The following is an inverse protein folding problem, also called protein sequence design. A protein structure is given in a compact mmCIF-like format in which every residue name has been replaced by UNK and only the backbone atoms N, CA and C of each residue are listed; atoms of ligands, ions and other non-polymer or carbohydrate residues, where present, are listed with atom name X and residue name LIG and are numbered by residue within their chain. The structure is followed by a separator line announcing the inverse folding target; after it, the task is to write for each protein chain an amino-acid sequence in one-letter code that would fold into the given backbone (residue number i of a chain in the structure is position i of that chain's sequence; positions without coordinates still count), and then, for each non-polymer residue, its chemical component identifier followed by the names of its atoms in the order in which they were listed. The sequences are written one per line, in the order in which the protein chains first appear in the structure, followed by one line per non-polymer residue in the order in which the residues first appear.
data_IF_085508556199
#
_entry.id   IF_085508556199
#
_cell.length_a   1.000
_cell.length_b   1.000
_cell.length_c   1.000
_cell.angle_alpha   90.00
_cell.angle_beta   90.00
_cell.angle_gamma   90.00
#
_symmetry.space_group_name_H-M   'P 1'
#
loop_
_entity.id
_entity.type
_entity.pdbx_description
1 polymer ?
#
# COMPACT_ATOMS: atom_id res chain seq x y z
N UNK A 1 43.78 20.48 15.35
CA UNK A 1 43.40 19.14 15.91
C UNK A 1 41.74 18.84 14.85
N UNK A 2 42.43 18.10 13.56
CA UNK A 2 40.85 17.55 12.41
C UNK A 2 40.36 16.37 12.97
N UNK A 3 39.51 16.00 13.65
CA UNK A 3 38.56 14.98 13.98
C UNK A 3 37.89 14.46 12.97
N UNK A 4 38.53 13.53 12.47
CA UNK A 4 37.62 12.78 11.14
C UNK A 4 36.44 11.76 11.99
N UNK A 5 35.64 12.40 11.73
CA UNK A 5 34.43 11.85 12.64
C UNK A 5 34.12 10.96 11.17
N UNK A 6 34.10 9.72 11.30
CA UNK A 6 33.62 8.94 10.16
C UNK A 6 32.00 9.21 10.41
N UNK A 7 31.22 10.16 10.04
CA UNK A 7 29.97 10.13 10.28
C UNK A 7 28.72 8.64 9.66
N UNK A 8 28.68 8.02 10.54
CA UNK A 8 28.15 7.16 10.49
C UNK A 8 26.53 6.80 9.60
N UNK A 9 26.99 6.21 8.35
CA UNK A 9 25.42 6.25 7.60
C UNK A 9 23.87 5.89 8.61
N UNK A 10 23.32 6.73 8.46
CA UNK A 10 21.64 6.65 9.06
C UNK A 10 21.15 4.93 7.69
N UNK A 11 21.17 4.51 8.75
CA UNK A 11 20.78 2.69 8.89
C UNK A 11 19.11 3.15 7.60
N UNK A 12 18.66 3.91 7.62
CA UNK A 12 17.01 4.35 7.08
C UNK A 12 17.64 5.26 6.11
N UNK A 13 18.46 5.93 5.68
CA UNK A 13 18.58 6.85 4.72
C UNK A 13 18.15 7.66 4.68
N UNK A 14 17.77 8.32 3.33
CA UNK A 14 16.18 9.05 2.87
C UNK A 14 15.26 8.98 3.46
N UNK A 15 14.75 7.71 3.97
CA UNK A 15 13.48 7.64 4.86
C UNK A 15 13.76 8.05 6.37
N UNK A 16 14.90 8.39 6.88
CA UNK A 16 14.98 8.82 8.37
C UNK A 16 13.76 9.53 8.82
N UNK A 17 12.94 9.38 9.59
CA UNK A 17 11.68 10.41 10.33
C UNK A 17 12.63 10.99 11.37
N UNK A 18 13.76 10.66 12.04
CA UNK A 18 14.29 11.22 13.23
C UNK A 18 14.68 12.60 12.72
N UNK A 19 14.25 13.56 13.55
CA UNK A 19 14.34 14.59 13.36
C UNK A 19 15.57 15.43 14.81
N UNK A 20 15.60 14.42 15.73
CA UNK A 20 16.39 15.20 16.73
C UNK A 20 17.87 15.50 16.34
N UNK A 21 18.44 17.15 17.05
CA UNK A 21 19.13 17.62 16.75
C UNK A 21 20.61 16.39 16.94
N UNK A 22 20.45 16.14 17.38
CA UNK A 22 21.43 14.46 18.49
C UNK A 22 21.72 13.68 17.11
N UNK A 23 20.58 12.66 16.60
CA UNK A 23 20.56 11.92 15.62
C UNK A 23 20.68 12.48 14.48
N UNK A 24 20.68 13.94 13.97
CA UNK A 24 21.02 14.65 13.02
C UNK A 24 22.89 14.95 12.89
N UNK A 25 23.01 15.36 13.94
CA UNK A 25 24.81 15.50 14.30
C UNK A 25 25.79 14.68 14.11
N UNK A 26 25.02 12.72 14.89
CA UNK A 26 25.35 11.68 14.49
C UNK A 26 25.56 10.88 13.88
N UNK A 27 24.43 10.78 12.97
CA UNK A 27 24.83 10.60 11.34
C UNK A 27 24.37 10.75 10.36
N UNK A 28 25.23 10.71 8.97
CA UNK A 28 25.12 11.63 7.80
C UNK A 28 23.79 10.75 7.17
N UNK A 29 23.03 11.71 6.33
CA UNK A 29 21.74 11.48 5.78
C UNK A 29 22.24 11.64 4.14
N UNK A 30 21.41 11.50 3.17
CA UNK A 30 21.28 11.92 1.69
C UNK A 30 20.98 13.55 1.85
N UNK A 31 20.94 14.10 0.79
CA UNK A 31 20.78 15.28 0.34
C UNK A 31 19.17 15.36 0.38
N UNK A 32 18.43 16.43 0.82
CA UNK A 32 16.93 16.52 0.08
C UNK A 32 16.65 16.38 -1.48
N UNK A 33 15.36 15.69 -1.56
CA UNK A 33 14.96 15.33 -2.78
C UNK A 33 14.52 16.99 -3.43
N UNK A 34 15.43 16.52 -4.93
CA UNK A 34 15.30 18.37 -6.04
C UNK A 34 14.24 18.67 -5.39
N UNK A 35 12.81 17.93 -6.14
CA UNK A 35 11.58 17.85 -6.12
C UNK A 35 10.82 18.62 -4.73
N UNK A 36 11.56 18.56 -3.61
CA UNK A 36 10.90 19.08 -2.38
C UNK A 36 9.55 18.32 -2.34
N UNK A 37 8.68 19.17 -1.84
CA UNK A 37 7.23 18.64 -1.58
C UNK A 37 6.04 18.09 -2.41
N UNK A 38 6.80 18.22 -3.82
CA UNK A 38 6.00 17.85 -4.96
C UNK A 38 6.79 16.78 -6.07
N UNK A 39 7.64 16.00 -4.66
CA UNK A 39 8.21 14.46 -5.53
C UNK A 39 7.37 13.39 -5.73
N UNK A 40 6.80 13.12 -6.34
CA UNK A 40 5.83 12.22 -6.51
C UNK A 40 6.62 10.46 -6.99
N UNK A 41 7.81 10.80 -6.51
CA UNK A 41 8.77 9.64 -6.78
C UNK A 41 8.64 8.40 -5.74
N UNK A 42 7.65 7.69 -5.75
CA UNK A 42 7.47 6.59 -4.50
C UNK A 42 8.61 5.38 -4.45
N UNK A 43 9.36 5.45 -5.69
CA UNK A 43 9.95 3.88 -5.79
C UNK A 43 11.21 3.96 -4.64
N UNK A 44 11.12 2.68 -3.74
CA UNK A 44 12.08 2.78 -2.51
C UNK A 44 13.40 3.11 -2.87
N UNK A 45 14.54 3.10 -3.99
CA UNK A 45 15.30 3.15 -4.16
C UNK A 45 15.14 4.35 -4.23
N UNK A 46 14.95 5.50 -4.64
CA UNK A 46 14.15 6.78 -4.45
C UNK A 46 14.45 7.48 -3.04
N UNK A 47 13.67 6.84 -2.10
CA UNK A 47 13.25 7.05 -1.16
C UNK A 47 14.28 6.88 -0.05
N UNK A 48 14.91 5.75 -0.18
CA UNK A 48 16.08 5.92 0.33
C UNK A 48 17.26 6.81 0.37
N UNK A 49 17.29 7.12 -1.47
CA UNK A 49 18.88 7.92 -1.95
C UNK A 49 18.30 9.26 -1.73
N UNK A 50 17.19 9.74 -1.10
CA UNK A 50 16.80 11.53 -0.51
C UNK A 50 16.15 11.34 0.69
N UNK A 51 16.12 12.49 1.24
CA UNK A 51 15.21 12.84 2.06
C UNK A 51 14.52 13.61 1.80
N UNK A 52 13.25 13.17 2.41
CA UNK A 52 11.45 14.21 1.80
C UNK A 52 10.94 14.81 2.99
N UNK A 53 10.36 15.66 2.70
CA UNK A 53 9.48 16.33 3.76
C UNK A 53 8.12 15.66 4.36
N UNK A 54 7.72 15.59 5.04
CA UNK A 54 6.50 14.47 5.86
C UNK A 54 5.71 14.55 5.37
N UNK A 55 4.52 13.33 4.79
CA UNK A 55 3.44 13.02 3.72
C UNK A 55 2.44 14.22 4.61
N UNK A 56 1.66 14.95 3.82
CA UNK A 56 0.59 15.60 4.44
C UNK A 56 -0.56 14.54 4.43
N UNK A 57 -1.11 14.77 5.65
CA UNK A 57 -2.14 13.70 6.69
C UNK A 57 -3.68 13.61 5.68
N UNK A 58 -3.85 15.04 4.75
CA UNK A 58 -4.47 15.64 4.10
C UNK A 58 -4.42 15.19 2.25
N UNK A 59 -3.26 14.56 2.03
CA UNK A 59 -3.21 13.78 1.25
C UNK A 59 -2.90 15.21 -0.47
N UNK A 60 -3.42 14.79 -1.37
CA UNK A 60 -3.55 15.82 -2.26
C UNK A 60 -4.32 16.75 -2.60
N UNK A 61 -5.45 16.86 -1.41
CA UNK A 61 -6.26 17.06 -1.47
C UNK A 61 -5.95 18.64 -0.63
N UNK A 62 -4.91 18.92 -0.16
CA UNK A 62 -4.30 19.96 0.45
C UNK A 62 -4.02 21.27 -0.37
N UNK A 63 -4.40 22.37 0.08
CA UNK A 63 -4.64 23.53 -0.99
C UNK A 63 -3.30 24.05 -0.84
N UNK A 64 -2.72 24.06 0.18
CA UNK A 64 -1.62 24.69 0.76
C UNK A 64 -0.21 24.78 1.76
N UNK A 65 0.72 23.86 1.54
CA UNK A 65 1.58 23.05 2.66
C UNK A 65 2.85 23.19 1.54
N UNK A 66 3.79 23.90 2.05
CA UNK A 66 5.13 23.99 1.82
C UNK A 66 6.31 23.10 2.29
N UNK A 67 5.60 22.33 3.94
CA UNK A 67 6.31 21.79 5.31
C UNK A 67 6.26 20.44 4.56
N UNK A 68 4.90 20.06 3.45
CA UNK A 68 4.63 18.35 3.77
C UNK A 68 4.36 18.19 1.75
N UNK A 69 5.00 16.79 1.83
CA UNK A 69 4.66 16.26 0.41
C UNK A 69 3.59 15.95 0.39
N UNK A 70 2.84 16.31 -0.81
CA UNK A 70 1.68 15.93 -1.53
C UNK A 70 1.65 14.63 -2.98
N UNK A 71 1.78 13.81 -2.03
CA UNK A 71 2.22 12.61 -2.96
C UNK A 71 1.29 11.50 -2.21
N UNK A 72 0.89 10.60 -3.16
CA UNK A 72 0.42 9.03 -2.64
C UNK A 72 0.84 8.42 -1.98
N UNK A 73 0.98 7.88 -0.79
CA UNK A 73 1.61 7.06 0.32
C UNK A 73 1.98 5.65 -0.47
N UNK A 74 2.69 4.71 -0.64
CA UNK A 74 2.59 3.04 -0.89
C UNK A 74 1.15 2.69 0.63
N UNK A 75 0.57 1.70 0.16
CA UNK A 75 -0.35 1.60 0.92
C UNK A 75 0.43 0.29 1.19
N UNK A 76 0.79 -0.10 2.94
CA UNK A 76 1.63 -1.01 3.53
C UNK A 76 1.07 -2.18 3.34
N UNK A 77 -0.25 -2.61 3.14
CA UNK A 77 -0.98 -3.90 2.73
C UNK A 77 -0.93 -4.41 1.82
N UNK A 78 -1.01 -3.16 0.68
CA UNK A 78 -0.87 -3.27 -0.93
C UNK A 78 -2.12 -4.49 -0.90
N UNK A 79 -2.12 -5.64 -1.78
CA UNK A 79 -3.18 -5.99 -2.03
C UNK A 79 -3.67 -7.05 -0.83
N UNK A 80 -2.68 -6.79 0.23
CA UNK A 80 -4.25 -7.48 1.76
C UNK A 80 -4.79 -5.75 2.11
N UNK A 81 -5.14 -4.99 1.74
CA UNK A 81 -4.95 -3.56 2.34
C UNK A 81 -6.86 -4.06 2.44
N UNK A 82 -7.13 -3.81 3.36
CA UNK A 82 -8.89 -4.11 4.02
C UNK A 82 -9.23 -2.61 4.33
N UNK A 83 -8.81 -1.27 3.78
CA UNK A 83 -9.41 0.02 3.11
C UNK A 83 -9.32 0.26 1.80
N UNK A 84 -9.43 -1.08 1.13
CA UNK A 84 -9.28 -0.19 -0.45
C UNK A 84 -10.54 -0.25 -0.89
N UNK A 85 -11.92 -0.05 0.14
CA UNK A 85 -13.18 0.62 -0.09
C UNK A 85 -13.58 1.85 0.69
N UNK A 86 -12.82 1.95 1.07
CA UNK A 86 -12.38 3.83 1.99
C UNK A 86 -11.68 4.49 0.70
N UNK A 87 -12.82 5.18 -0.17
CA UNK A 87 -12.30 6.49 -1.21
C UNK A 87 -11.26 6.84 -0.89
N UNK A 88 -11.11 7.47 0.00
CA UNK A 88 -10.27 8.67 0.84
C UNK A 88 -8.82 7.73 1.05
N UNK A 89 -9.01 6.50 1.70
CA UNK A 89 -7.77 5.72 1.62
C UNK A 89 -7.09 5.44 -0.10
N UNK A 90 -8.10 4.60 -0.71
CA UNK A 90 -7.40 4.43 -1.93
C UNK A 90 -7.30 5.81 -2.93
N UNK A 91 -7.75 6.47 -2.76
CA UNK A 91 -7.45 8.32 -3.51
C UNK A 91 -5.50 8.79 -3.07
N UNK A 92 -5.76 8.32 -1.83
CA UNK A 92 -4.28 8.80 -0.91
C UNK A 92 -2.91 7.54 -0.93
N UNK A 93 -3.64 6.57 -1.33
CA UNK A 93 -2.46 5.32 -1.33
C UNK A 93 -2.36 4.60 -2.81
N UNK A 94 -1.22 4.08 -2.98
CA UNK A 94 -0.78 3.22 -4.05
C UNK A 94 -0.93 1.74 -3.80
N UNK A 95 -1.91 1.43 -4.63
CA UNK A 95 -1.64 -0.46 -4.40
C UNK A 95 -1.55 -0.81 -6.15
N UNK A 96 -1.03 -2.19 -6.06
CA UNK A 96 -0.26 -2.88 -7.35
C UNK A 96 -1.75 -3.23 -7.70
N UNK A 97 -2.87 -3.31 -7.65
CA UNK A 97 -4.06 -3.64 -8.24
C UNK A 97 -4.89 -2.47 -8.34
N UNK A 98 -5.55 -2.91 -9.95
CA UNK A 98 -6.15 -1.80 -10.28
C UNK A 98 -7.53 -0.95 -9.24
N UNK A 99 -8.43 -0.17 -9.90
CA UNK A 99 -9.32 -0.05 -9.12
C UNK A 99 -10.70 -0.80 -8.63
N UNK A 100 -10.72 -1.14 -7.44
CA UNK A 100 -11.58 -2.09 -6.98
C UNK A 100 -13.13 -2.23 -7.54
N UNK A 101 -13.40 -3.50 -8.07
CA UNK A 101 -14.39 -3.30 -8.64
C UNK A 101 -15.84 -3.13 -7.24
N UNK A 102 -16.97 -2.37 -7.80
CA UNK A 102 -18.21 -1.79 -6.73
C UNK A 102 -18.75 -3.00 -6.22
N UNK A 103 -18.75 -4.24 -7.05
CA UNK A 103 -19.43 -5.38 -6.11
C UNK A 103 -18.22 -6.54 -5.78
N UNK A 104 -17.26 -6.20 -5.29
CA UNK A 104 -16.20 -6.79 -4.21
C UNK A 104 -16.59 -6.04 -3.34
N UNK A 105 -16.43 -6.95 -2.12
CA UNK A 105 -16.15 -8.62 -1.85
C UNK A 105 -17.23 -9.14 -1.76
N UNK A 106 -18.58 -8.56 -2.30
CA UNK A 106 -19.56 -9.39 -1.53
C UNK A 106 -20.24 -10.15 -2.66
N UNK A 107 -20.20 -9.90 -4.07
CA UNK A 107 -20.42 -10.99 -5.19
C UNK A 107 -20.77 -10.27 -6.55
N UNK A 108 -19.34 -10.25 -7.00
CA UNK A 108 -19.43 -10.02 -8.43
C UNK A 108 -19.66 -10.78 -9.86
N UNK A 109 -20.79 -11.52 -10.30
CA UNK A 109 -21.41 -12.22 -11.00
C UNK A 109 -20.61 -12.14 -12.34
N UNK A 110 -19.83 -11.39 -12.84
CA UNK A 110 -19.00 -11.14 -13.80
C UNK A 110 -18.28 -11.89 -13.73
N UNK A 111 -16.93 -11.64 -12.58
CA UNK A 111 -16.18 -12.18 -11.73
C UNK A 111 -16.02 -13.58 -11.64
N UNK A 112 -17.16 -14.16 -11.01
CA UNK A 112 -17.31 -15.17 -10.63
C UNK A 112 -17.69 -16.08 -12.21
N UNK A 113 -18.59 -15.76 -12.80
CA UNK A 113 -18.29 -16.25 -14.52
C UNK A 113 -16.93 -16.57 -15.35
N UNK A 114 -16.45 -15.65 -14.55
CA UNK A 114 -15.29 -15.04 -15.63
C UNK A 114 -14.35 -16.06 -15.04
N UNK A 115 -14.15 -16.19 -14.12
CA UNK A 115 -13.35 -17.65 -13.13
C UNK A 115 -13.89 -18.94 -13.50
N UNK A 116 -15.04 -19.31 -13.39
CA UNK A 116 -15.65 -20.47 -14.29
C UNK A 116 -15.40 -21.05 -15.45
N UNK A 117 -15.74 -20.16 -16.20
CA UNK A 117 -15.35 -20.49 -17.31
C UNK A 117 -14.52 -20.77 -17.60
N UNK A 118 -13.24 -20.83 -16.87
CA UNK A 118 -11.49 -21.28 -17.73
C UNK A 118 -11.45 -20.78 -18.73
N UNK A 119 -10.20 -21.59 -19.84
CA UNK A 119 -10.13 -21.81 -21.45
C UNK A 119 -11.32 -21.65 -22.48
N UNK A 120 -12.66 -21.77 -21.68
CA UNK A 120 -13.71 -21.79 -22.59
C UNK A 120 -13.94 -20.81 -23.23
N UNK A 121 -13.54 -21.15 -24.57
CA UNK A 121 -14.34 -19.79 -25.31
C UNK A 121 -15.49 -19.24 -25.47
N UNK A 122 -16.35 -18.88 -24.69
CA UNK A 122 -17.10 -18.35 -24.64
C UNK A 122 -17.86 -17.29 -23.48
N UNK A 123 -16.43 -16.25 -23.02
CA UNK A 123 -17.14 -15.38 -22.16
C UNK A 123 -17.47 -14.39 -23.00
N UNK A 124 -18.29 -13.08 -22.61
CA UNK A 124 -19.21 -12.13 -23.47
C UNK A 124 -17.91 -11.04 -22.91
N UNK A 125 -18.12 -10.46 -24.70
CA UNK A 125 -17.08 -9.04 -24.19
C UNK A 125 -16.76 -8.04 -23.12
N UNK A 126 -18.60 -8.36 -22.56
CA UNK A 126 -18.48 -7.38 -21.23
C UNK A 126 -17.87 -7.62 -20.25
N UNK A 127 -17.84 -9.24 -20.09
CA UNK A 127 -17.72 -9.70 -18.55
C UNK A 127 -16.28 -9.34 -18.47
N UNK A 128 -15.23 -9.89 -20.05
CA UNK A 128 -14.08 -9.84 -19.91
C UNK A 128 -13.55 -8.40 -19.69
N UNK A 129 -14.12 -7.31 -20.14
CA UNK A 129 -13.67 -5.96 -20.15
C UNK A 129 -13.79 -5.63 -18.90
N UNK A 130 -14.76 -5.98 -18.21
CA UNK A 130 -14.76 -5.79 -16.39
C UNK A 130 -13.80 -6.18 -15.98
N UNK A 131 -13.71 -7.35 -16.09
CA UNK A 131 -12.61 -8.51 -15.55
C UNK A 131 -10.98 -8.00 -15.74
N UNK A 132 -10.74 -7.07 -16.98
CA UNK A 132 -9.60 -6.25 -17.45
C UNK A 132 -10.02 -5.06 -16.79
N UNK A 133 -10.89 -4.18 -16.07
CA UNK A 133 -11.21 -2.92 -15.51
C UNK A 133 -11.31 -2.93 -14.08
N UNK A 134 -11.35 -4.13 -13.71
CA UNK A 134 -11.71 -4.05 -12.27
C UNK A 134 -10.45 -4.84 -11.29
N UNK A 135 -10.02 -4.45 -10.06
CA UNK A 135 -9.53 -5.61 -9.30
C UNK A 135 -10.75 -6.45 -8.57
N UNK A 136 -10.59 -7.61 -7.94
CA UNK A 136 -11.66 -8.44 -7.53
C UNK A 136 -10.42 -9.13 -6.37
N UNK A 137 -11.69 -9.53 -5.61
CA UNK A 137 -10.82 -10.60 -4.44
C UNK A 137 -10.59 -11.93 -5.14
N UNK A 138 -9.37 -12.05 -4.98
CA UNK A 138 -8.64 -13.56 -5.28
C UNK A 138 -9.59 -14.60 -4.56
N UNK A 139 -10.22 -15.50 -5.19
CA UNK A 139 -11.18 -16.53 -4.64
C UNK A 139 -9.57 -17.59 -4.01
N UNK A 140 -8.32 -17.61 -4.69
CA UNK A 140 -7.37 -18.69 -4.14
C UNK A 140 -6.03 -17.95 -3.28
N UNK A 141 -6.64 -17.29 -3.09
CA UNK A 141 -6.04 -15.92 -1.51
C UNK A 141 -4.73 -15.66 -2.03
N UNK A 142 -3.46 -15.93 -1.42
CA UNK A 142 -2.47 -15.02 -1.41
C UNK A 142 -1.63 -15.33 -2.42
N UNK A 143 -2.04 -16.40 -3.49
CA UNK A 143 -0.97 -17.19 -5.07
C UNK A 143 -1.13 -16.06 -5.85
N UNK A 144 -1.64 -14.97 -6.22
CA UNK A 144 -2.02 -14.23 -7.14
C UNK A 144 -1.25 -12.82 -6.86
N UNK A 145 -0.62 -12.13 -7.93
CA UNK A 145 -0.30 -10.97 -7.47
C UNK A 145 -1.05 -9.64 -8.09
N UNK A 146 -2.38 -9.32 -8.59
CA UNK A 146 -2.74 -8.65 -8.94
C UNK A 146 -4.10 -8.70 -8.93
N UNK A 147 -4.46 -9.18 -7.94
CA UNK A 147 -5.86 -8.87 -7.55
C UNK A 147 -5.80 -8.80 -5.99
N UNK A 148 -6.85 -8.69 -5.77
CA UNK A 148 -7.36 -7.79 -4.01
C UNK A 148 -6.91 -9.05 -3.61
N UNK A 149 -5.99 -9.54 -2.07
CA UNK A 149 -6.20 -10.24 -1.34
C UNK A 149 -6.60 -9.48 0.48
N UNK A 150 -7.71 -9.48 0.44
CA UNK A 150 -8.29 -8.90 1.81
C UNK A 150 -8.26 -10.29 2.08
N UNK A 151 -7.20 -10.36 2.98
CA UNK A 151 -7.30 -11.73 4.18
C UNK A 151 -8.51 -11.27 5.35
N UNK A 152 -10.02 -10.38 4.80
CA UNK A 152 -11.17 -10.84 5.24
C UNK A 152 -11.13 -9.60 5.98
N UNK A 153 -12.41 -9.91 7.03
CA UNK A 153 -12.74 -9.00 7.77
C UNK A 153 -11.57 -8.76 9.53
N UNK A 154 -11.45 -7.59 9.76
CA UNK A 154 -10.35 -7.74 10.85
C UNK A 154 -11.27 -8.71 11.98
N UNK A 155 -10.12 -9.77 12.49
CA UNK A 155 -10.66 -10.12 13.70
C UNK A 155 -10.89 -9.22 14.99
N UNK A 156 -12.32 -9.41 15.29
CA UNK A 156 -12.25 -8.77 16.73
C UNK A 156 -11.91 -9.07 18.00
N UNK A 157 -11.36 -10.19 17.88
CA UNK A 157 -10.04 -10.51 19.15
C UNK A 157 -8.97 -10.27 18.79
N UNK A 158 -8.19 -9.52 17.64
CA UNK A 158 -7.10 -9.27 17.23
C UNK A 158 -5.65 -9.94 17.60
N UNK A 159 -5.35 -9.76 18.82
CA UNK A 159 -3.97 -10.00 19.68
C UNK A 159 -4.63 -11.34 20.34
N UNK A 160 -5.62 -11.77 20.74
CA UNK A 160 -6.20 -12.59 21.53
C UNK A 160 -7.23 -13.81 20.70
N UNK A 161 -7.46 -13.63 19.84
CA UNK A 161 -7.82 -14.59 18.49
C UNK A 161 -6.91 -16.21 19.19
N UNK A 162 -8.13 -17.06 19.18
CA UNK A 162 -8.09 -18.39 19.74
C UNK A 162 -7.87 -19.30 18.48
N UNK A 163 -8.53 -18.88 17.13
CA UNK A 163 -8.56 -19.17 15.62
C UNK A 163 -7.61 -19.38 14.81
N UNK A 164 -6.12 -19.04 15.01
CA UNK A 164 -5.34 -18.86 13.96
C UNK A 164 -5.07 -20.19 13.58
N UNK A 165 -5.42 -21.51 14.11
CA UNK A 165 -5.23 -22.47 13.09
C UNK A 165 -6.74 -22.95 12.58
N UNK A 166 -7.62 -22.31 12.59
CA UNK A 166 -8.46 -22.59 12.01
C UNK A 166 -9.05 -22.17 10.37
N UNK A 167 -8.49 -23.31 9.69
CA UNK A 167 -8.72 -22.44 8.15
C UNK A 167 -9.74 -21.95 7.94
N UNK A 168 -11.36 -22.14 8.46
CA UNK A 168 -12.92 -21.05 7.90
C UNK A 168 -12.33 -19.78 8.70
N UNK A 169 -11.47 -19.84 9.56
CA UNK A 169 -11.91 -18.26 9.87
C UNK A 169 -10.97 -17.91 9.51
N UNK A 170 -9.49 -18.39 9.55
CA UNK A 170 -8.42 -17.48 8.60
C UNK A 170 -9.80 -16.91 7.26
N UNK A 171 -10.17 -17.90 6.58
CA UNK A 171 -10.81 -17.97 5.58
C UNK A 171 -11.64 -16.39 5.56
N UNK A 172 -12.28 -15.97 6.95
CA UNK A 172 -13.14 -15.09 7.00
C UNK A 172 -12.48 -13.74 7.95
N UNK A 173 -11.31 -13.59 8.41
CA UNK A 173 -10.99 -12.74 8.87
C UNK A 173 -8.78 -12.09 9.20
N UNK A 174 -8.65 -10.81 9.11
CA UNK A 174 -7.21 -10.41 9.49
C UNK A 174 -7.12 -10.28 10.26
N UNK A 175 -5.86 -10.41 10.84
CA UNK A 175 -5.23 -10.19 12.12
C UNK A 175 -3.96 -9.04 11.88
N UNK A 176 -4.01 -7.96 12.26
CA UNK A 176 -2.57 -7.26 11.57
C UNK A 176 -1.19 -7.55 12.71
N UNK A 177 -0.70 -8.23 11.87
CA UNK A 177 0.76 -8.69 12.47
C UNK A 177 1.74 -7.35 13.06
#
# INVERSE_FOLDING_TARGET
MFTFLHNIKCQYGGQCDDNDPKHLSEYDHPDYCIDEGNCQNVHQQHLFAYRHLPLCSDGFHCSNCKEFRHCKSICPYDNCCIQFHDKQHFENTIHSFRLPCPFTPYNCSMYVGFIQTGNTNKISSEVENHCYKYSHVCPFGRQCKTSIHIARTICSDIDKCLQFTDEEHLESFSHPG
#
